data_IF_818763887671
#
_entry.id   IF_818763887671
#
_cell.length_a   1.000
_cell.length_b   1.000
_cell.length_c   1.000
_cell.angle_alpha   90.00
_cell.angle_beta   90.00
_cell.angle_gamma   90.00
#
_symmetry.space_group_name_H-M   'P 1'
#
loop_
_entity.id
_entity.type
_entity.pdbx_description
1 polymer ?
#
# COMPACT_ATOMS: atom_id res chain seq x y z
N UNK A 1 -51.13 35.41 -49.79
CA UNK A 1 -51.09 34.95 -48.70
C UNK A 1 -50.08 33.74 -48.83
N UNK A 2 -49.58 33.85 -50.45
CA UNK A 2 -48.35 32.80 -50.62
C UNK A 2 -46.88 33.21 -50.27
N UNK A 3 -46.51 34.07 -49.58
CA UNK A 3 -45.16 34.20 -49.61
C UNK A 3 -44.37 33.82 -48.10
N UNK A 4 -45.34 33.21 -47.47
CA UNK A 4 -44.48 32.75 -46.08
C UNK A 4 -44.15 31.38 -45.85
N UNK A 5 -44.79 30.36 -46.95
CA UNK A 5 -44.86 28.75 -46.85
C UNK A 5 -43.40 29.13 -47.81
N UNK A 6 -42.61 29.76 -48.72
CA UNK A 6 -41.81 29.98 -49.36
C UNK A 6 -40.44 29.99 -48.36
N UNK A 7 -40.56 30.87 -47.17
CA UNK A 7 -39.68 31.07 -46.54
C UNK A 7 -39.35 30.13 -45.03
N UNK A 8 -40.76 29.65 -44.65
CA UNK A 8 -40.83 28.49 -44.08
C UNK A 8 -39.85 27.58 -44.39
N UNK A 9 -39.95 26.79 -45.73
CA UNK A 9 -39.29 25.73 -46.27
C UNK A 9 -38.01 25.73 -45.90
N UNK A 10 -37.11 27.23 -45.88
CA UNK A 10 -36.17 27.25 -46.37
C UNK A 10 -35.21 27.50 -45.03
N UNK A 11 -35.89 27.87 -43.98
CA UNK A 11 -35.35 28.09 -42.58
C UNK A 11 -35.60 26.55 -41.78
N UNK A 12 -36.88 26.17 -42.07
CA UNK A 12 -36.67 25.09 -41.12
C UNK A 12 -35.57 23.81 -41.31
N UNK A 13 -34.62 23.40 -42.73
CA UNK A 13 -33.76 23.28 -42.58
C UNK A 13 -32.57 23.39 -41.92
N UNK A 14 -32.17 25.02 -42.29
CA UNK A 14 -31.19 25.26 -41.35
C UNK A 14 -31.64 25.14 -39.90
N UNK A 15 -32.66 25.36 -39.48
CA UNK A 15 -32.78 24.95 -37.54
C UNK A 15 -32.52 23.66 -37.41
N UNK A 16 -32.86 23.10 -38.44
CA UNK A 16 -32.91 21.67 -37.96
C UNK A 16 -31.18 21.28 -37.73
N UNK A 17 -30.84 21.73 -38.96
CA UNK A 17 -28.54 21.41 -38.90
C UNK A 17 -28.35 21.99 -37.45
N UNK A 18 -28.90 23.68 -37.46
CA UNK A 18 -28.43 23.81 -36.19
C UNK A 18 -28.38 23.18 -34.76
N UNK A 19 -29.74 22.54 -34.71
CA UNK A 19 -29.97 21.90 -33.24
C UNK A 19 -29.35 20.34 -33.58
N UNK A 20 -29.42 19.41 -34.75
CA UNK A 20 -28.55 18.92 -34.94
C UNK A 20 -26.79 18.79 -34.25
N UNK A 21 -26.51 19.78 -34.88
CA UNK A 21 -24.84 20.34 -34.49
C UNK A 21 -24.96 20.34 -32.81
N UNK A 22 -25.48 21.29 -32.29
CA UNK A 22 -26.01 21.64 -30.91
C UNK A 22 -25.60 19.92 -30.23
N UNK A 23 -26.32 18.86 -30.64
CA UNK A 23 -26.80 17.62 -29.92
C UNK A 23 -25.64 16.62 -30.19
N UNK A 24 -24.84 17.13 -31.18
CA UNK A 24 -24.13 16.28 -31.89
C UNK A 24 -22.73 16.52 -30.69
N UNK A 25 -22.45 18.14 -30.46
CA UNK A 25 -21.32 18.32 -29.41
C UNK A 25 -21.69 18.21 -28.33
N UNK A 26 -22.76 18.12 -27.89
CA UNK A 26 -23.10 18.29 -26.53
C UNK A 26 -23.27 16.27 -25.93
N UNK A 27 -23.65 15.64 -26.88
CA UNK A 27 -22.78 14.17 -27.04
C UNK A 27 -22.10 14.29 -27.01
N UNK A 28 -20.76 14.50 -27.46
CA UNK A 28 -19.08 14.68 -27.77
C UNK A 28 -18.38 14.95 -26.77
N UNK A 29 -19.53 16.14 -25.89
CA UNK A 29 -19.02 16.47 -24.42
C UNK A 29 -19.04 15.46 -23.18
N UNK A 30 -20.47 14.83 -23.31
CA UNK A 30 -20.80 13.78 -22.63
C UNK A 30 -19.57 12.83 -23.06
N UNK A 31 -19.75 12.03 -23.79
CA UNK A 31 -18.53 11.26 -24.33
C UNK A 31 -17.03 11.51 -23.72
N UNK A 32 -16.55 12.69 -23.85
CA UNK A 32 -15.63 12.98 -22.86
C UNK A 32 -15.63 12.82 -21.65
N UNK A 33 -16.68 13.43 -21.08
CA UNK A 33 -16.18 13.53 -19.81
C UNK A 33 -16.52 12.22 -19.34
N UNK A 34 -17.44 11.08 -19.57
CA UNK A 34 -17.41 9.28 -19.40
C UNK A 34 -16.13 8.98 -19.26
N UNK A 35 -15.77 9.15 -20.43
CA UNK A 35 -14.27 9.06 -20.79
C UNK A 35 -13.33 9.26 -19.19
N UNK A 36 -13.32 10.80 -19.45
CA UNK A 36 -12.17 10.97 -17.94
C UNK A 36 -12.62 10.02 -16.78
N UNK A 37 -14.16 10.20 -16.11
CA UNK A 37 -14.44 9.56 -14.91
C UNK A 37 -14.37 7.90 -15.23
N UNK A 38 -14.28 7.12 -16.37
CA UNK A 38 -13.89 5.85 -16.28
C UNK A 38 -12.66 5.41 -16.26
N UNK A 39 -11.61 6.73 -16.68
CA UNK A 39 -9.74 6.42 -16.81
C UNK A 39 -9.88 6.69 -14.83
N UNK A 40 -10.60 7.74 -14.46
CA UNK A 40 -10.37 8.30 -13.03
C UNK A 40 -10.43 7.35 -12.28
N UNK A 41 -11.62 6.49 -12.41
CA UNK A 41 -12.25 5.03 -11.72
C UNK A 41 -11.38 3.76 -11.65
N UNK A 42 -10.41 3.36 -12.99
CA UNK A 42 -9.99 2.46 -13.52
C UNK A 42 -8.37 3.02 -13.17
N UNK A 43 -7.74 4.31 -12.43
CA UNK A 43 -6.50 3.80 -12.07
C UNK A 43 -6.66 3.88 -10.22
N UNK A 44 -8.11 4.37 -9.85
CA UNK A 44 -8.06 4.13 -8.38
C UNK A 44 -8.13 2.53 -8.30
N UNK A 45 -8.95 1.63 -8.83
CA UNK A 45 -9.28 0.52 -8.95
C UNK A 45 -7.89 -0.76 -9.17
N UNK A 46 -7.04 0.04 -9.89
CA UNK A 46 -5.54 -0.33 -9.76
C UNK A 46 -4.70 -0.48 -9.15
N UNK A 47 -4.91 0.73 -8.43
CA UNK A 47 -3.98 1.12 -7.19
C UNK A 47 -4.92 0.38 -5.83
N UNK A 48 -5.90 0.46 -5.86
CA UNK A 48 -6.40 -0.44 -4.59
C UNK A 48 -6.09 -2.19 -5.22
N UNK A 49 -6.07 -2.74 -5.97
CA UNK A 49 -5.77 -3.76 -6.82
C UNK A 49 -4.34 -4.28 -6.18
N UNK A 50 -3.27 -3.04 -6.42
CA UNK A 50 -1.86 -3.05 -6.41
C UNK A 50 -1.52 -3.23 -4.58
N UNK A 51 -2.96 -2.75 -3.95
CA UNK A 51 -2.59 -2.13 -2.34
C UNK A 51 -3.02 -3.44 -1.77
N UNK A 52 -4.27 -4.18 -2.39
CA UNK A 52 -4.58 -5.89 -1.95
C UNK A 52 -3.59 -6.74 -2.68
N UNK A 53 -2.85 -6.98 -3.51
CA UNK A 53 -1.73 -7.95 -3.71
C UNK A 53 -0.59 -7.74 -2.60
N UNK A 54 -0.44 -6.37 -1.98
CA UNK A 54 0.52 -6.05 -0.98
C UNK A 54 0.42 -6.91 0.23
N UNK A 55 -0.76 -6.70 0.62
CA UNK A 55 -1.79 -6.85 1.76
C UNK A 55 -1.60 -8.53 2.30
N UNK A 56 -2.27 -9.02 1.08
CA UNK A 56 -2.04 -10.69 0.80
C UNK A 56 -0.48 -11.77 0.83
N UNK A 57 0.45 -10.41 0.30
CA UNK A 57 1.73 -10.88 -0.06
C UNK A 57 2.88 -10.98 1.49
N UNK A 58 2.41 -9.87 2.37
CA UNK A 58 2.93 -9.78 3.76
C UNK A 58 2.71 -10.53 5.04
N UNK A 59 3.05 -11.03 4.87
CA UNK A 59 3.57 -12.35 6.34
C UNK A 59 4.75 -11.87 7.19
N UNK A 60 4.77 -10.78 7.96
CA UNK A 60 5.79 -10.02 8.85
C UNK A 60 6.23 -10.83 9.66
N UNK A 61 5.91 -12.27 10.51
CA UNK A 61 6.45 -13.39 11.09
C UNK A 61 6.85 -14.70 10.63
N UNK A 62 6.20 -15.12 9.38
CA UNK A 62 6.81 -16.18 8.71
C UNK A 62 8.43 -16.49 8.33
N UNK A 63 8.98 -15.56 8.23
CA UNK A 63 10.54 -15.94 8.35
C UNK A 63 10.82 -15.98 9.38
N UNK A 64 10.52 -15.68 10.86
CA UNK A 64 10.78 -15.89 12.24
C UNK A 64 9.83 -17.65 12.81
N UNK A 65 9.06 -17.87 11.62
CA UNK A 65 8.51 -19.05 12.10
C UNK A 65 9.01 -20.27 11.00
N UNK A 66 9.57 -19.79 10.14
CA UNK A 66 10.12 -21.13 9.32
C UNK A 66 11.30 -21.22 10.06
N UNK A 67 12.26 -20.31 10.58
CA UNK A 67 13.87 -20.17 10.54
C UNK A 67 14.16 -20.28 12.15
N UNK A 68 13.30 -20.06 12.87
CA UNK A 68 13.69 -19.81 14.43
C UNK A 68 12.82 -20.46 15.51
N UNK A 69 11.54 -21.12 14.97
CA UNK A 69 11.00 -21.54 15.47
C UNK A 69 11.38 -23.30 16.51
N UNK A 70 12.24 -23.76 15.31
CA UNK A 70 13.21 -24.79 15.62
C UNK A 70 14.06 -25.37 17.11
N UNK A 71 14.79 -23.86 17.40
CA UNK A 71 15.32 -23.84 18.15
C UNK A 71 14.96 -23.07 19.87
N UNK A 72 13.78 -21.66 19.27
CA UNK A 72 13.31 -21.01 19.92
C UNK A 72 11.68 -21.25 20.52
N UNK A 73 10.99 -21.02 21.46
CA UNK A 73 9.70 -20.82 21.46
C UNK A 73 8.95 -19.86 21.26
N UNK A 74 7.43 -19.37 21.23
CA UNK A 74 6.91 -18.27 20.94
C UNK A 74 7.16 -17.21 21.85
N UNK A 75 7.19 -18.04 23.06
CA UNK A 75 7.37 -17.06 24.40
C UNK A 75 8.61 -16.09 24.36
N UNK A 76 9.94 -16.44 23.61
CA UNK A 76 11.19 -16.28 23.58
C UNK A 76 11.43 -15.18 22.62
N UNK A 77 9.91 -14.97 21.62
CA UNK A 77 9.77 -13.49 20.55
C UNK A 77 9.39 -13.00 21.34
N UNK A 78 7.95 -12.75 21.81
CA UNK A 78 7.51 -11.64 22.86
C UNK A 78 8.48 -11.53 24.10
N UNK A 79 9.60 -11.75 24.48
CA UNK A 79 10.37 -11.40 24.97
C UNK A 79 11.08 -9.64 24.61
N UNK A 80 11.64 -8.61 25.39
CA UNK A 80 12.45 -7.72 25.08
C UNK A 80 13.30 -8.06 23.94
N UNK A 81 12.91 -8.53 22.74
CA UNK A 81 14.30 -8.22 21.57
C UNK A 81 14.61 -6.85 21.57
N UNK A 82 15.76 -6.42 22.25
CA UNK A 82 16.48 -5.07 22.64
C UNK A 82 16.57 -4.23 21.71
N UNK A 83 17.21 -3.44 21.37
CA UNK A 83 17.33 -1.84 20.74
C UNK A 83 18.18 -2.76 19.31
N UNK A 84 17.81 -2.35 18.09
CA UNK A 84 18.52 -2.50 16.93
C UNK A 84 19.72 -2.81 16.77
N UNK A 85 20.73 -2.56 17.55
CA UNK A 85 22.45 -2.67 17.98
C UNK A 85 22.06 -4.37 18.35
N UNK A 86 21.26 -4.38 19.87
CA UNK A 86 21.18 -6.22 20.18
C UNK A 86 20.78 -6.87 19.47
N UNK A 87 19.69 -6.88 18.28
CA UNK A 87 18.86 -7.51 17.38
C UNK A 87 19.80 -8.03 16.55
N UNK A 88 20.96 -7.03 15.63
CA UNK A 88 21.48 -7.20 14.91
C UNK A 88 22.86 -7.67 15.44
N UNK A 89 23.74 -7.95 16.59
CA UNK A 89 24.37 -8.62 17.64
C UNK A 89 23.47 -9.92 17.49
N UNK A 90 22.68 -10.50 17.56
CA UNK A 90 22.16 -11.67 18.14
C UNK A 90 22.01 -12.43 16.59
N UNK A 91 21.38 -11.67 15.63
CA UNK A 91 21.88 -12.17 14.46
C UNK A 91 22.83 -12.27 13.10
N UNK A 92 23.99 -11.68 13.85
CA UNK A 92 25.43 -12.01 13.45
C UNK A 92 26.17 -12.98 14.21
N UNK A 93 25.57 -13.31 15.41
CA UNK A 93 25.90 -14.43 16.03
C UNK A 93 25.62 -15.96 15.74
N UNK A 94 24.28 -15.70 15.26
CA UNK A 94 23.27 -16.53 14.33
C UNK A 94 24.20 -16.82 13.40
N UNK A 95 24.69 -16.00 12.65
CA UNK A 95 25.24 -16.44 11.23
C UNK A 95 26.52 -17.36 10.99
N UNK A 96 27.02 -17.20 12.85
CA UNK A 96 28.14 -17.91 13.15
C UNK A 96 28.14 -19.35 13.12
N UNK A 97 26.63 -19.71 13.51
CA UNK A 97 26.63 -21.22 14.32
C UNK A 97 26.42 -21.97 12.90
N UNK A 98 27.60 -23.19 12.90
CA UNK A 98 27.48 -24.24 11.61
C UNK A 98 25.77 -24.65 11.69
N UNK A 99 25.17 -25.11 12.53
CA UNK A 99 23.91 -25.44 12.51
C UNK A 99 22.63 -24.44 11.71
N UNK A 100 23.06 -23.51 11.35
CA UNK A 100 22.40 -22.31 11.14
C UNK A 100 22.26 -22.39 9.77
N UNK A 101 21.22 -22.69 8.91
CA UNK A 101 21.48 -22.36 7.15
C UNK A 101 20.41 -21.69 7.25
N UNK A 102 20.83 -19.85 6.80
CA UNK A 102 20.15 -18.82 6.70
C UNK A 102 20.77 -18.84 5.38
N UNK A 103 19.82 -18.70 4.49
CA UNK A 103 19.92 -17.69 2.83
C UNK A 103 19.97 -15.92 3.28
N UNK A 104 21.03 -15.08 2.96
CA UNK A 104 20.98 -13.98 2.86
C UNK A 104 19.62 -12.99 2.72
N UNK A 105 18.43 -13.44 1.83
CA UNK A 105 17.24 -12.82 1.74
C UNK A 105 16.62 -13.32 3.05
N UNK A 106 16.44 -14.87 3.80
CA UNK A 106 16.14 -15.02 4.98
C UNK A 106 16.47 -14.18 5.91
N UNK A 107 17.68 -14.04 6.01
CA UNK A 107 18.41 -13.11 7.20
C UNK A 107 17.94 -11.45 6.92
N UNK A 108 17.72 -11.19 5.88
CA UNK A 108 17.28 -9.88 5.44
C UNK A 108 15.57 -9.93 6.32
N UNK A 109 14.72 -10.92 5.94
CA UNK A 109 13.44 -11.20 6.21
C UNK A 109 13.55 -11.21 7.78
N UNK A 110 14.48 -11.84 8.06
CA UNK A 110 14.14 -12.11 9.47
C UNK A 110 14.26 -10.53 10.25
N UNK A 111 15.59 -9.99 9.56
CA UNK A 111 15.87 -8.68 10.38
C UNK A 111 14.52 -7.66 10.62
N UNK A 112 13.65 -7.63 9.06
CA UNK A 112 12.47 -6.77 9.22
C UNK A 112 11.68 -7.48 10.14
N UNK A 113 11.65 -8.57 10.39
CA UNK A 113 9.86 -9.53 11.41
C UNK A 113 10.54 -9.40 12.70
N UNK A 114 11.90 -9.16 13.31
CA UNK A 114 12.39 -8.89 14.31
C UNK A 114 12.15 -7.24 14.78
N UNK A 115 12.37 -6.29 13.78
CA UNK A 115 12.11 -5.27 13.71
C UNK A 115 10.66 -4.68 14.45
N UNK A 116 9.36 -5.25 13.26
CA UNK A 116 8.26 -5.43 13.19
C UNK A 116 7.41 -5.55 14.77
N UNK A 117 8.12 -6.92 15.58
CA UNK A 117 7.87 -7.72 16.50
C UNK A 117 7.72 -6.36 17.66
N UNK A 118 8.23 -5.14 17.83
CA UNK A 118 7.78 -4.02 18.49
C UNK A 118 6.34 -3.80 18.25
N UNK A 119 5.53 -3.23 17.17
CA UNK A 119 4.42 -3.30 16.54
C UNK A 119 3.73 -4.03 17.45
N UNK A 120 4.12 -5.57 17.01
CA UNK A 120 3.47 -6.13 17.65
C UNK A 120 2.72 -6.62 19.39
N UNK A 121 3.00 -6.22 19.88
CA UNK A 121 3.05 -5.51 21.42
C UNK A 121 1.55 -5.03 21.49
N UNK A 122 1.01 -4.25 20.40
CA UNK A 122 -0.21 -3.27 20.29
C UNK A 122 -0.83 -3.22 19.15
N UNK A 123 -0.76 -4.04 18.54
CA UNK A 123 -0.73 -4.45 17.19
C UNK A 123 -1.06 -6.22 16.65
N UNK A 124 -2.21 -6.23 16.22
CA UNK A 124 -2.18 -7.87 15.80
C UNK A 124 -1.86 -7.87 14.25
N UNK A 125 -1.20 -8.65 13.57
CA UNK A 125 -0.52 -8.91 12.20
C UNK A 125 -1.30 -8.38 11.44
N UNK A 126 -2.92 -8.38 11.39
CA UNK A 126 -4.23 -7.82 10.54
C UNK A 126 -3.80 -6.64 10.35
N UNK A 127 -3.54 -5.42 11.04
CA UNK A 127 -3.42 -3.95 11.37
C UNK A 127 -2.00 -3.89 10.91
N UNK A 128 -1.02 -4.48 10.89
CA UNK A 128 0.63 -4.72 10.39
C UNK A 128 0.01 -4.38 8.63
N UNK A 129 -0.67 -5.63 8.28
CA UNK A 129 -1.10 -6.13 6.73
C UNK A 129 -1.56 -4.92 5.92
N UNK A 130 -2.37 -3.82 6.96
CA UNK A 130 -3.10 -2.92 6.39
C UNK A 130 -1.97 -1.66 6.08
N UNK A 131 -1.31 -1.90 7.14
CA UNK A 131 0.06 -0.48 7.22
C UNK A 131 0.93 -0.87 5.94
N UNK A 132 1.25 -2.28 5.93
CA UNK A 132 1.91 -2.42 4.55
C UNK A 132 1.25 -2.32 3.17
N UNK A 133 -0.07 -2.61 3.08
CA UNK A 133 -1.00 -2.05 2.26
C UNK A 133 -0.32 -0.69 1.39
N UNK A 134 -0.48 0.33 2.22
CA UNK A 134 -0.47 1.45 2.01
C UNK A 134 0.75 2.02 0.96
N UNK A 135 1.03 3.32 0.80
CA UNK A 135 1.87 4.18 -0.06
C UNK A 135 2.96 3.99 0.77
N UNK A 136 4.86 3.87 0.68
CA UNK A 136 5.09 4.48 1.33
C UNK A 136 5.11 6.09 2.45
N UNK A 137 4.46 7.06 1.44
CA UNK A 137 4.36 8.51 1.95
C UNK A 137 3.54 7.94 3.37
N UNK A 138 1.89 7.76 2.84
CA UNK A 138 1.12 7.01 3.70
C UNK A 138 1.37 6.12 5.46
N UNK A 139 1.87 5.14 4.76
CA UNK A 139 2.67 4.44 5.71
C UNK A 139 3.48 5.35 6.79
N UNK A 140 4.46 6.06 6.23
CA UNK A 140 5.28 6.84 7.05
C UNK A 140 4.78 8.00 7.75
N UNK A 141 3.32 8.42 7.44
CA UNK A 141 2.81 9.74 8.32
C UNK A 141 1.58 9.01 9.11
N UNK A 142 1.56 7.74 9.15
CA UNK A 142 0.80 6.70 10.09
C UNK A 142 2.08 6.21 11.23
N UNK A 143 3.13 6.02 10.73
CA UNK A 143 3.93 5.59 11.59
C UNK A 143 4.71 6.28 12.75
N UNK A 144 4.58 7.53 11.86
CA UNK A 144 4.87 9.09 12.90
C UNK A 144 4.21 9.46 13.52
N UNK A 145 2.76 8.88 12.85
CA UNK A 145 1.61 9.28 14.00
C UNK A 145 1.64 8.74 15.41
N UNK A 146 1.81 7.27 14.96
CA UNK A 146 2.09 6.34 16.12
C UNK A 146 2.23 6.55 17.07
N UNK A 147 4.23 6.90 16.59
CA UNK A 147 5.48 7.59 17.45
C UNK A 147 4.96 8.22 18.49
N UNK A 148 4.34 9.41 18.21
CA UNK A 148 4.06 9.82 19.46
C UNK A 148 2.77 10.05 20.08
N UNK A 149 2.28 8.84 19.81
CA UNK A 149 1.07 8.99 20.62
C UNK A 149 1.76 8.51 22.28
N UNK A 150 0.89 9.01 23.30
CA UNK A 150 1.32 8.48 24.56
C UNK A 150 1.36 6.62 25.06
N UNK A 151 2.16 6.18 25.35
CA UNK A 151 2.61 5.16 26.06
C UNK A 151 3.02 4.32 24.55
N UNK A 152 3.81 4.97 23.44
CA UNK A 152 4.33 4.85 22.38
C UNK A 152 5.69 4.94 22.94
N UNK A 153 6.93 4.01 22.75
CA UNK A 153 8.03 4.05 23.40
C UNK A 153 9.36 3.95 22.15
N UNK A 154 8.89 4.52 20.70
CA UNK A 154 9.31 4.23 19.39
C UNK A 154 9.65 6.02 19.25
N UNK A 155 11.12 5.68 19.19
CA UNK A 155 11.97 7.07 18.56
C UNK A 155 11.86 7.51 17.26
N UNK A 156 11.88 8.94 16.94
CA UNK A 156 11.89 8.82 15.83
C UNK A 156 12.73 8.35 14.55
N UNK A 157 13.72 7.97 14.81
CA UNK A 157 14.88 7.03 13.80
C UNK A 157 14.27 5.83 13.81
N UNK A 158 13.35 4.58 14.45
CA UNK A 158 12.55 3.76 14.67
C UNK A 158 11.63 3.76 13.48
N UNK A 159 11.08 4.99 13.06
CA UNK A 159 9.93 5.73 12.22
C UNK A 159 10.39 4.58 11.07
N UNK A 160 12.08 5.37 10.28
CA UNK A 160 12.30 4.99 9.43
C UNK A 160 12.82 3.43 8.97
N UNK A 161 12.86 2.87 10.12
CA UNK A 161 13.65 1.62 10.40
C UNK A 161 12.08 0.67 9.93
N UNK A 162 10.98 0.85 10.85
CA UNK A 162 9.83 0.30 10.60
C UNK A 162 9.41 -0.24 9.07
N UNK A 163 9.61 1.14 8.35
CA UNK A 163 9.77 1.37 6.87
C UNK A 163 10.06 0.65 6.56
N UNK A 164 11.61 0.63 6.59
CA UNK A 164 12.70 0.08 5.82
C UNK A 164 11.97 -1.30 6.31
N UNK A 165 11.96 -2.31 7.23
CA UNK A 165 11.72 -3.65 7.44
C UNK A 165 10.49 -4.08 6.55
N UNK A 166 8.99 -2.90 6.85
CA UNK A 166 8.29 -3.62 5.86
C UNK A 166 8.69 -4.13 4.30
N UNK A 167 9.14 -2.84 3.65
CA UNK A 167 9.76 -2.96 2.54
C UNK A 167 10.73 -4.47 2.34
N UNK A 168 11.48 -4.37 3.24
CA UNK A 168 12.13 -5.95 3.13
C UNK A 168 11.48 -6.89 2.88
N UNK A 169 10.43 -7.13 3.93
CA UNK A 169 8.95 -8.25 4.14
C UNK A 169 8.84 -8.49 2.79
N UNK A 170 8.30 -7.73 2.26
CA UNK A 170 7.87 -7.20 0.77
C UNK A 170 8.38 -7.94 -0.46
N UNK A 171 9.78 -7.59 0.35
CA UNK A 171 10.76 -8.79 -1.62
C UNK A 171 11.38 -7.79 -2.19
N UNK A 172 11.10 -5.93 -2.15
CA UNK A 172 10.94 -5.09 -2.89
C UNK A 172 12.36 -4.70 -2.81
#
# INVERSE_FOLDING_TARGET
MENKNHLFNRLLPFLLTIITTIIVVFMAQILLSVKAELMEVRATLKNMEEEKINSVTFQPFKAIQENCTDCHNERKFMGIHGGDAEINNIIKYMEQMPDVHLSPQDVEKVHGSLALLKCAKCHDESQLQILASLNSVRQREIIERMSKKSGSNMSSDEVGQIQKAMFEIQGF
#
